data_IF_246710158711
#
_entry.id   IF_246710158711
#
_cell.length_a   1.000
_cell.length_b   1.000
_cell.length_c   1.000
_cell.angle_alpha   90.00
_cell.angle_beta   90.00
_cell.angle_gamma   90.00
#
_symmetry.space_group_name_H-M   'P 1'
#
loop_
_entity.id
_entity.type
_entity.pdbx_description
1 polymer ?
#
# COMPACT_ATOMS: atom_id res chain seq x y z
N UNK A 1 5.39 5.21 4.37
CA UNK A 1 6.97 6.27 4.53
C UNK A 1 7.82 6.21 3.88
N UNK A 2 7.99 5.19 3.08
CA UNK A 2 8.69 5.17 1.40
C UNK A 2 8.44 6.36 0.57
N UNK A 3 6.99 6.55 0.04
CA UNK A 3 6.47 7.54 -0.42
C UNK A 3 6.51 9.06 -0.57
N UNK A 4 7.19 9.61 0.91
CA UNK A 4 7.18 10.37 1.41
C UNK A 4 8.64 10.89 0.98
N UNK A 5 9.71 9.95 1.69
CA UNK A 5 11.04 9.79 0.96
C UNK A 5 11.25 10.06 -0.43
N UNK A 6 10.79 8.91 -1.08
CA UNK A 6 11.07 8.88 -2.40
C UNK A 6 10.34 10.07 -3.40
N UNK A 7 9.16 10.21 -3.07
CA UNK A 7 8.66 11.20 -4.17
C UNK A 7 8.03 12.69 -3.83
N UNK A 8 8.03 12.47 -2.48
CA UNK A 8 7.46 14.30 -1.63
C UNK A 8 8.84 15.33 -1.23
N UNK A 9 9.44 14.68 -0.71
CA UNK A 9 10.16 15.69 0.69
C UNK A 9 11.92 15.88 -0.17
N UNK A 10 12.10 15.37 -1.33
CA UNK A 10 12.98 15.35 -2.44
C UNK A 10 12.85 17.09 -2.93
N UNK A 11 11.63 17.18 -3.01
CA UNK A 11 10.74 18.37 -3.65
C UNK A 11 11.06 19.63 -2.62
N UNK A 12 11.55 20.99 -3.07
CA UNK A 12 10.81 21.84 -2.08
C UNK A 12 10.55 22.97 -2.78
N UNK A 13 8.94 23.35 -2.59
CA UNK A 13 8.12 22.89 -1.25
C UNK A 13 7.37 21.16 -1.53
N UNK A 14 7.23 20.89 -0.83
CA UNK A 14 6.52 19.24 -0.47
C UNK A 14 6.21 19.28 -1.83
N UNK A 15 5.98 17.95 -3.01
CA UNK A 15 5.42 17.41 -4.05
C UNK A 15 3.82 17.69 -3.84
N UNK A 16 3.11 17.91 -5.02
CA UNK A 16 1.30 18.41 -4.24
C UNK A 16 0.67 18.68 -3.40
N UNK A 17 1.82 19.60 -2.58
CA UNK A 17 1.27 20.33 -1.12
C UNK A 17 1.00 19.06 0.15
N UNK A 18 1.35 18.05 -0.05
CA UNK A 18 1.20 16.70 1.29
C UNK A 18 2.02 17.39 2.26
N UNK A 19 0.84 17.78 3.16
CA UNK A 19 1.74 17.84 4.33
C UNK A 19 1.09 17.43 5.64
N UNK A 20 0.74 15.95 5.65
CA UNK A 20 0.12 15.18 6.82
C UNK A 20 0.06 13.85 6.22
N UNK A 21 0.59 12.75 6.93
CA UNK A 21 -0.13 11.12 7.21
C UNK A 21 -1.48 11.55 7.58
N UNK A 22 -2.49 10.70 6.90
CA UNK A 22 -3.62 10.23 7.55
C UNK A 22 -3.85 8.72 7.59
N UNK A 23 -4.24 7.99 8.29
CA UNK A 23 -4.14 6.69 8.86
C UNK A 23 -5.61 6.72 8.80
N UNK A 24 -5.79 5.18 8.58
CA UNK A 24 -7.25 5.13 7.93
C UNK A 24 -7.54 3.42 8.71
N UNK A 25 -8.63 3.17 9.12
CA UNK A 25 -9.27 1.71 9.44
C UNK A 25 -9.90 1.19 8.54
N UNK A 26 -9.36 0.41 7.91
CA UNK A 26 -10.16 -0.34 6.53
C UNK A 26 -10.57 -2.14 6.75
N UNK A 27 -11.99 -1.98 6.08
CA UNK A 27 -12.59 -3.44 6.08
C UNK A 27 -12.54 -4.34 4.94
N UNK A 28 -12.08 -5.07 4.53
CA UNK A 28 -11.86 -5.59 3.16
C UNK A 28 -12.95 -6.39 3.49
N UNK A 29 -13.30 -7.28 1.84
CA UNK A 29 -13.89 -8.59 1.88
C UNK A 29 -13.93 -8.88 0.00
N UNK A 30 -12.78 -9.58 -0.45
CA UNK A 30 -12.26 -10.42 -1.52
C UNK A 30 -13.39 -10.13 -2.28
N UNK A 31 -13.92 -10.63 -3.59
CA UNK A 31 -14.75 -10.59 -4.65
C UNK A 31 -14.98 -12.12 -4.46
N UNK A 32 -15.92 -12.74 -5.39
CA UNK A 32 -16.08 -14.36 -5.57
C UNK A 32 -15.17 -14.52 -6.32
N UNK A 33 -15.08 -14.16 -7.40
CA UNK A 33 -13.67 -14.55 -8.69
C UNK A 33 -12.37 -14.08 -8.14
N UNK A 34 -12.08 -13.45 -7.69
CA UNK A 34 -11.05 -13.05 -6.60
C UNK A 34 -10.76 -13.89 -5.19
N UNK A 35 -11.62 -14.39 -5.16
CA UNK A 35 -11.79 -15.56 -3.79
C UNK A 35 -11.33 -17.17 -4.37
N UNK A 36 -12.00 -17.53 -5.77
CA UNK A 36 -11.83 -18.37 -6.60
C UNK A 36 -10.90 -18.60 -7.16
N UNK A 37 -9.77 -17.61 -7.27
CA UNK A 37 -8.33 -17.52 -7.50
C UNK A 37 -7.56 -17.81 -6.42
N UNK A 38 -7.73 -18.12 -5.05
CA UNK A 38 -7.61 -18.24 -3.92
C UNK A 38 -6.53 -17.37 -3.74
N UNK A 39 -6.94 -16.18 -3.91
CA UNK A 39 -6.40 -14.86 -3.50
C UNK A 39 -7.49 -13.81 -2.60
N UNK A 40 -6.89 -12.66 -1.76
CA UNK A 40 -7.89 -11.57 -0.99
C UNK A 40 -7.35 -10.23 -1.91
N UNK A 41 -6.87 -9.88 -2.50
CA UNK A 41 -6.83 -8.94 -3.20
C UNK A 41 -5.81 -9.08 -4.68
N UNK A 42 -6.47 -8.08 -5.37
CA UNK A 42 -6.26 -8.23 -7.12
C UNK A 42 -5.02 -7.33 -7.39
N UNK A 43 -4.44 -6.94 -8.52
CA UNK A 43 -3.98 -6.13 -8.53
C UNK A 43 -3.54 -4.66 -8.12
N UNK A 44 -2.65 -4.43 -7.54
CA UNK A 44 -2.65 -2.53 -6.96
C UNK A 44 -2.57 -1.83 -8.34
N UNK A 45 -3.56 -0.66 -8.89
CA UNK A 45 -3.62 -0.17 -9.86
C UNK A 45 -3.09 1.50 -9.11
N UNK A 46 -2.39 2.09 -9.85
CA UNK A 46 -1.89 3.45 -9.46
C UNK A 46 -3.50 3.93 -9.82
N UNK A 47 -3.44 5.49 -9.33
CA UNK A 47 -4.60 6.20 -8.84
C UNK A 47 -3.80 7.95 -9.37
N UNK A 48 -3.66 8.42 -10.77
CA UNK A 48 -3.34 10.25 -10.60
C UNK A 48 -4.92 10.63 -11.02
N UNK A 49 -5.02 11.78 -10.20
CA UNK A 49 -6.43 12.71 -9.74
C UNK A 49 -7.30 11.81 -10.32
N UNK A 50 -7.39 10.90 -9.44
CA UNK A 50 -8.65 9.62 -8.81
C UNK A 50 -9.12 9.21 -10.14
N UNK A 51 -8.47 9.10 -11.24
CA UNK A 51 -8.40 8.29 -12.34
C UNK A 51 -7.62 7.06 -12.09
N UNK A 52 -7.90 5.78 -12.52
CA UNK A 52 -6.98 4.72 -12.87
C UNK A 52 -6.22 4.63 -13.60
N UNK A 53 -4.29 4.86 -13.70
CA UNK A 53 -4.00 5.00 -14.61
C UNK A 53 -3.17 3.57 -15.00
N UNK A 54 -3.11 2.47 -14.05
CA UNK A 54 -2.74 1.02 -14.92
C UNK A 54 -2.14 0.61 -13.20
N UNK A 55 -1.43 -0.49 -13.38
CA UNK A 55 -0.89 -1.24 -15.37
C UNK A 55 -1.70 -1.84 -16.15
N UNK A 56 -1.55 -1.39 -17.14
CA UNK A 56 -2.74 -1.77 -18.15
C UNK A 56 -4.17 -1.03 -18.36
N UNK A 57 -5.13 -1.43 -18.59
CA UNK A 57 -6.45 -1.27 -18.62
C UNK A 57 -7.02 -1.80 -17.84
N UNK A 58 -7.58 -0.93 -16.58
CA UNK A 58 -8.09 -1.15 -15.11
C UNK A 58 -9.67 -1.52 -15.58
N UNK A 59 -10.36 -1.04 -16.57
CA UNK A 59 -11.82 -1.58 -16.45
C UNK A 59 -12.24 -3.07 -16.85
N UNK A 60 -11.19 -3.47 -18.06
CA UNK A 60 -11.22 -5.07 -18.30
C UNK A 60 -11.69 -5.98 -16.79
N UNK A 61 -10.70 -5.55 -15.66
CA UNK A 61 -10.55 -6.46 -15.17
C UNK A 61 -11.02 -6.18 -13.47
N UNK A 62 -11.49 -4.64 -13.74
CA UNK A 62 -12.50 -4.66 -12.86
C UNK A 62 -13.99 -4.60 -13.41
N UNK A 63 -14.15 -5.19 -14.53
CA UNK A 63 -15.30 -5.72 -15.30
C UNK A 63 -15.62 -8.10 -15.09
N UNK A 64 -14.08 -8.03 -14.88
CA UNK A 64 -14.09 -9.59 -14.81
C UNK A 64 -14.24 -9.65 -13.23
N UNK A 65 -13.84 -8.92 -12.10
CA UNK A 65 -13.19 -9.91 -10.93
C UNK A 65 -14.24 -9.04 -9.77
N UNK A 66 -14.95 -7.53 -10.65
CA UNK A 66 -15.60 -6.48 -9.93
C UNK A 66 -14.58 -5.33 -9.27
N UNK A 67 -14.85 -4.34 -8.69
CA UNK A 67 -14.22 -2.95 -8.08
C UNK A 67 -13.01 -4.15 -6.61
N UNK A 68 -12.55 -4.99 -6.98
CA UNK A 68 -11.71 -5.58 -5.76
C UNK A 68 -10.09 -4.57 -5.47
N UNK A 69 -10.13 -4.63 -3.92
CA UNK A 69 -8.79 -4.17 -3.66
C UNK A 69 -7.91 -4.73 -4.15
N UNK A 70 -6.75 -3.97 -4.39
CA UNK A 70 -5.66 -4.32 -4.98
C UNK A 70 -4.53 -4.04 -3.83
N UNK A 71 -3.45 -5.21 -4.09
CA UNK A 71 -2.48 -4.84 -3.58
C UNK A 71 -1.17 -4.94 -3.74
N UNK A 72 0.38 -4.61 -3.75
CA UNK A 72 1.45 -5.13 -4.06
C UNK A 72 2.20 -4.82 -3.10
N UNK A 73 3.34 -5.92 -2.63
CA UNK A 73 4.56 -5.74 -1.84
C UNK A 73 5.49 -4.54 -2.92
N UNK A 74 6.47 -3.71 -1.87
CA UNK A 74 7.28 -2.45 -2.83
C UNK A 74 8.30 -3.59 -3.05
N UNK A 75 8.69 -3.36 -3.99
CA UNK A 75 10.21 -4.20 -5.09
C UNK A 75 9.41 -5.53 -5.75
N UNK A 76 8.37 -5.43 -5.97
CA UNK A 76 8.11 -6.50 -6.84
C UNK A 76 6.60 -5.80 -7.60
N UNK A 77 6.25 -6.32 -8.71
CA UNK A 77 5.13 -5.96 -9.88
C UNK A 77 4.04 -5.70 -8.74
N UNK A 78 3.40 -4.28 -9.37
CA UNK A 78 3.36 -3.63 -10.32
C UNK A 78 4.56 -2.57 -10.71
N UNK A 79 4.79 -2.06 -9.93
CA UNK A 79 5.89 -0.92 -8.84
C UNK A 79 5.81 -0.49 -7.95
N UNK A 80 7.07 0.02 -7.31
CA UNK A 80 8.58 -0.44 -8.29
C UNK A 80 8.45 -1.51 -8.09
N UNK A 81 8.98 -2.00 -8.43
CA UNK A 81 9.85 -3.24 -9.12
C UNK A 81 11.48 -3.75 -8.87
N UNK A 82 12.28 -2.42 -7.96
CA UNK A 82 13.65 -2.67 -7.83
C UNK A 82 13.22 -2.41 -6.36
N UNK A 83 14.95 -2.91 -5.36
CA UNK A 83 15.22 -3.07 -4.49
C UNK A 83 15.02 -1.54 -3.64
N UNK A 84 13.32 -2.19 -2.72
CA UNK A 84 13.44 -0.81 -1.46
C UNK A 84 13.97 -1.25 0.03
N UNK A 85 14.01 0.22 0.81
CA UNK A 85 14.60 -0.05 2.13
C UNK A 85 14.14 0.16 3.19
N UNK A 86 12.49 -0.11 2.77
CA UNK A 86 11.40 0.09 3.62
C UNK A 86 10.90 -1.89 4.01
N UNK A 87 11.09 -2.06 5.08
CA UNK A 87 10.85 -3.47 4.86
C UNK A 87 9.42 -3.67 5.22
N UNK A 88 9.00 -4.69 4.42
CA UNK A 88 7.23 -5.03 4.35
C UNK A 88 6.60 -3.96 3.56
N UNK A 89 7.45 -2.96 3.25
CA UNK A 89 6.21 -2.00 2.62
C UNK A 89 5.63 -2.36 1.75
N UNK A 90 4.25 -2.24 1.49
CA UNK A 90 2.86 -2.56 1.04
C UNK A 90 2.20 -1.08 0.72
N UNK A 91 1.80 -1.66 -0.59
CA UNK A 91 0.89 -0.76 -1.21
C UNK A 91 -0.85 -1.45 -1.38
N UNK A 92 -1.70 -0.98 -0.98
CA UNK A 92 -2.69 -1.40 -1.29
C UNK A 92 -3.56 0.30 -2.01
N UNK A 93 -5.09 -0.48 -3.35
CA UNK A 93 -5.61 0.37 -3.73
C UNK A 93 -7.14 0.16 -3.54
N UNK A 94 -7.69 1.24 -3.03
CA UNK A 94 -9.43 1.24 -2.83
C UNK A 94 -10.11 2.22 -4.27
N UNK A 95 -10.72 1.45 -4.97
CA UNK A 95 -11.32 2.32 -6.14
C UNK A 95 -12.74 2.55 -5.61
N UNK A 96 -12.76 4.01 -5.41
CA UNK A 96 -13.58 5.22 -5.57
C UNK A 96 -14.47 5.02 -7.03
N UNK A 97 -15.65 5.23 -6.78
CA UNK A 97 -16.63 5.35 -8.20
C UNK A 97 -15.84 6.52 -8.84
N UNK A 98 -16.73 5.83 -10.30
CA UNK A 98 -15.89 6.48 -11.30
C UNK A 98 -14.52 6.11 -11.93
N UNK A 99 -13.75 5.15 -11.66
CA UNK A 99 -12.07 5.20 -11.39
C UNK A 99 -11.80 5.22 -13.21
N UNK A 100 -12.33 5.67 -14.40
CA UNK A 100 -12.19 5.72 -15.49
C UNK A 100 -11.73 7.20 -16.01
N UNK A 101 -12.09 7.95 -14.61
CA UNK A 101 -12.47 9.24 -15.07
C UNK A 101 -11.53 9.93 -14.22
N UNK A 102 -11.07 11.72 -14.42
CA UNK A 102 -10.32 12.35 -13.13
C UNK A 102 -11.54 12.46 -12.04
N UNK A 103 -10.92 13.33 -10.91
CA UNK A 103 -11.98 14.03 -10.28
C UNK A 103 -12.76 15.02 -10.44
N UNK A 104 -12.44 15.66 -11.73
CA UNK A 104 -13.06 16.91 -12.45
C UNK A 104 -13.94 16.50 -13.51
N UNK A 105 -13.73 14.89 -14.22
CA UNK A 105 -14.47 14.44 -15.17
C UNK A 105 -16.01 13.57 -14.60
N UNK A 106 -15.52 13.43 -13.18
CA UNK A 106 -16.48 12.54 -12.98
C UNK A 106 -18.19 13.70 -12.61
N UNK A 107 -18.79 12.59 -13.65
CA UNK A 107 -20.38 12.82 -13.23
C UNK A 107 -21.44 11.44 -12.29
N UNK A 108 -22.25 12.16 -13.01
CA UNK A 108 -23.66 10.93 -11.96
C UNK A 108 -24.10 10.12 -13.20
N UNK A 109 -23.33 10.04 -14.32
CA UNK A 109 -23.87 8.70 -15.50
C UNK A 109 -22.70 7.60 -15.02
N UNK A 110 -21.37 7.70 -15.37
CA UNK A 110 -20.35 7.22 -14.89
C UNK A 110 -20.32 6.87 -13.30
N UNK A 111 -20.64 7.74 -12.34
CA UNK A 111 -20.35 7.35 -10.94
C UNK A 111 -21.48 5.51 -11.11
N UNK A 112 -22.85 6.23 -11.46
CA UNK A 112 -23.69 5.28 -11.58
C UNK A 112 -23.04 3.73 -12.57
N UNK A 113 -22.56 4.09 -13.55
CA UNK A 113 -22.16 2.59 -14.27
C UNK A 113 -20.61 2.02 -13.52
N UNK A 114 -20.05 2.73 -12.84
CA UNK A 114 -18.88 2.10 -11.96
C UNK A 114 -18.93 2.75 -10.67
N UNK A 115 -19.67 2.25 -9.86
CA UNK A 115 -20.17 2.43 -8.30
C UNK A 115 -18.52 2.46 -7.58
N UNK A 116 -17.49 1.99 -8.04
CA UNK A 116 -16.47 1.39 -7.02
C UNK A 116 -16.58 0.24 -5.93
N UNK A 117 -15.64 0.24 -5.21
CA UNK A 117 -15.88 -0.90 -4.41
C UNK A 117 -16.32 -0.32 -2.94
N UNK A 118 -16.40 1.01 -3.31
CA UNK A 118 -16.77 1.36 -1.44
C UNK A 118 -18.15 1.08 -0.82
N UNK A 119 -18.80 0.34 0.17
CA UNK A 119 -19.51 0.45 1.08
C UNK A 119 -19.62 0.96 1.93
N UNK A 120 -20.96 1.45 1.75
CA UNK A 120 -21.70 2.00 3.04
C UNK A 120 -21.42 1.20 4.77
N UNK A 121 -21.16 0.25 4.75
CA UNK A 121 -20.76 -0.89 5.87
C UNK A 121 -20.27 -1.10 5.68
N UNK A 122 -20.27 -2.96 6.48
CA UNK A 122 -19.17 -4.32 6.18
C UNK A 122 -19.65 -4.82 4.61
N UNK A 123 -18.20 -4.81 4.16
CA UNK A 123 -18.16 -5.34 3.08
C UNK A 123 -18.76 -7.11 2.95
N UNK A 124 -18.62 -7.13 1.86
CA UNK A 124 -20.18 -7.84 1.65
C UNK A 124 -19.82 -9.08 0.23
N UNK A 125 -18.40 -8.52 -0.42
CA UNK A 125 -17.31 -9.13 -1.20
C UNK A 125 -18.53 -8.96 -2.81
N UNK A 126 -19.46 -8.44 -3.07
CA UNK A 126 -19.84 -8.06 -3.98
C UNK A 126 -18.99 -7.29 -4.82
N UNK A 127 -19.16 -7.30 -6.23
CA UNK A 127 -18.30 -6.31 -7.32
C UNK A 127 -18.39 -4.55 -6.84
N UNK A 128 -19.37 -4.51 -6.45
CA UNK A 128 -19.61 -2.80 -6.17
C UNK A 128 -19.63 -2.95 -4.38
N UNK A 129 -19.21 -3.59 -3.34
CA UNK A 129 -19.03 -3.47 -2.49
C UNK A 129 -18.08 -4.59 -1.61
N UNK A 130 -16.33 -4.05 -1.70
CA UNK A 130 -15.46 -4.96 -1.61
C UNK A 130 -14.62 -4.37 -0.43
N UNK A 131 -14.60 -2.79 0.40
CA UNK A 131 -14.37 -2.37 1.26
C UNK A 131 -14.98 -1.39 1.72
N UNK A 132 -14.57 -0.97 3.36
CA UNK A 132 -15.06 0.42 3.66
C UNK A 132 -14.05 0.76 4.94
N UNK A 133 -13.61 2.19 4.59
CA UNK A 133 -12.83 3.03 5.60
C UNK A 133 -13.57 3.60 6.41
N UNK A 134 -12.57 3.70 7.67
CA UNK A 134 -12.56 4.97 8.65
C UNK A 134 -11.52 5.85 8.81
N UNK A 135 -11.65 6.84 8.94
CA UNK A 135 -10.45 7.52 9.86
C UNK A 135 -9.92 7.15 11.45
N UNK A 136 -8.70 7.22 10.93
CA UNK A 136 -7.81 6.60 12.20
C UNK A 136 -6.89 7.47 12.32
N UNK A 137 -6.68 8.82 12.81
CA UNK A 137 -5.77 10.06 12.75
C UNK A 137 -4.80 10.36 11.60
N UNK A 138 -4.62 11.99 12.23
CA UNK A 138 -3.37 12.33 10.94
C UNK A 138 -2.34 12.85 11.88
N UNK A 139 -1.33 13.02 11.51
CA UNK A 139 0.34 13.19 11.86
C UNK A 139 0.31 14.72 11.06
N UNK A 140 0.65 15.52 11.25
CA UNK A 140 1.61 16.58 10.08
C UNK A 140 2.97 16.14 9.74
N UNK A 141 3.25 16.68 8.60
CA UNK A 141 4.50 15.74 8.49
C UNK A 141 5.91 16.70 8.98
N UNK A 142 5.28 18.08 9.27
CA UNK A 142 5.90 19.15 10.35
C UNK A 142 6.36 18.90 11.32
N UNK A 143 5.33 18.12 12.11
CA UNK A 143 5.38 17.52 13.48
C UNK A 143 6.42 16.49 13.53
N UNK A 144 6.16 15.20 12.64
CA UNK A 144 6.90 14.34 12.26
C UNK A 144 8.50 14.99 12.47
N UNK A 145 8.96 15.57 11.32
CA UNK A 145 10.35 15.97 11.08
C UNK A 145 10.72 17.02 12.47
N UNK A 146 9.95 17.82 13.20
CA UNK A 146 10.08 18.44 14.20
C UNK A 146 10.61 20.02 13.44
N UNK A 147 10.22 20.17 12.33
CA UNK A 147 9.84 21.81 11.61
C UNK A 147 8.75 22.51 12.42
N UNK A 148 9.24 23.74 12.91
CA UNK A 148 8.14 25.04 13.37
C UNK A 148 7.89 25.36 12.60
N UNK A 149 8.14 26.00 11.38
CA UNK A 149 7.72 26.93 10.32
C UNK A 149 8.41 26.47 9.00
N UNK A 150 7.33 25.67 8.49
CA UNK A 150 7.96 25.03 7.34
C UNK A 150 8.10 25.96 5.87
N UNK A 151 7.59 27.53 6.23
CA UNK A 151 7.70 28.52 5.19
C UNK A 151 9.37 29.48 5.76
N UNK A 152 9.76 29.33 7.06
CA UNK A 152 11.22 29.65 7.15
C UNK A 152 12.40 28.83 7.06
N UNK A 153 11.57 27.93 6.97
CA UNK A 153 13.15 26.78 6.76
C UNK A 153 13.02 26.99 5.15
N UNK A 154 12.24 26.70 4.34
CA UNK A 154 12.45 26.65 2.58
C UNK A 154 13.37 28.12 2.35
N UNK A 155 12.68 28.90 2.92
CA UNK A 155 13.05 30.42 3.24
C UNK A 155 15.00 30.61 3.17
N UNK A 156 14.74 29.92 4.23
CA UNK A 156 16.44 29.63 4.92
C UNK A 156 17.46 29.10 4.26
N UNK A 157 16.94 28.42 3.03
CA UNK A 157 17.43 27.36 1.97
C UNK A 157 17.80 26.34 2.60
N UNK A 158 16.71 25.49 3.32
CA UNK A 158 17.03 24.29 3.90
C UNK A 158 15.97 23.05 3.02
N UNK A 159 16.57 22.13 3.03
CA UNK A 159 15.67 20.73 2.05
C UNK A 159 15.54 19.49 3.32
N UNK A 160 14.15 19.43 2.93
CA UNK A 160 13.93 18.07 3.80
C UNK A 160 14.95 16.56 3.55
N UNK A 161 15.33 16.56 2.53
CA UNK A 161 15.81 15.35 1.54
C UNK A 161 16.70 16.03 0.22
N UNK A 162 17.98 15.72 0.19
CA UNK A 162 18.63 15.70 -1.31
C UNK A 162 18.92 14.20 -1.59
N UNK A 163 18.46 14.22 -2.92
CA UNK A 163 18.61 12.25 -3.31
C UNK A 163 20.04 11.92 -3.91
N UNK A 164 21.00 13.73 -4.46
CA UNK A 164 21.83 12.72 -5.04
C UNK A 164 23.03 13.07 -3.57
N UNK A 165 22.57 14.00 -2.48
CA UNK A 165 23.34 13.55 -0.91
C UNK A 165 23.37 12.31 -0.53
N UNK A 166 22.07 11.60 -0.33
CA UNK A 166 21.27 10.88 0.38
C UNK A 166 20.74 11.55 1.97
N UNK A 167 20.74 12.99 2.12
CA UNK A 167 20.44 13.67 2.99
C UNK A 167 19.82 14.54 2.87
N UNK A 168 19.19 15.19 4.32
CA UNK A 168 18.38 16.39 4.69
C UNK A 168 19.33 17.93 4.61
N UNK A 169 19.32 18.73 4.16
CA UNK A 169 20.27 20.20 4.27
C UNK A 169 19.22 20.65 5.71
N UNK A 170 19.70 21.00 7.03
CA UNK A 170 18.99 21.74 8.20
C UNK A 170 18.14 20.79 8.94
N UNK A 171 18.00 19.57 8.21
CA UNK A 171 17.49 18.16 8.75
C UNK A 171 17.74 17.39 8.58
N UNK A 172 18.25 16.13 9.65
CA UNK A 172 18.67 14.72 9.55
C UNK A 172 17.69 13.78 9.51
N UNK A 173 16.26 14.13 9.74
CA UNK A 173 14.89 12.97 9.65
C UNK A 173 15.01 12.28 8.33
N UNK A 174 15.46 12.63 7.22
CA UNK A 174 15.16 11.54 5.97
C UNK A 174 16.57 11.04 5.41
N UNK A 175 17.65 11.33 6.13
CA UNK A 175 18.87 10.60 5.58
C UNK A 175 18.69 8.79 5.84
N UNK A 176 19.58 8.76 4.28
CA UNK A 176 19.66 7.17 4.30
C UNK A 176 18.28 6.65 3.42
N UNK A 177 17.91 7.03 2.58
CA UNK A 177 17.13 6.43 2.06
C UNK A 177 16.96 4.59 1.66
N UNK A 178 18.14 4.69 1.45
CA UNK A 178 18.73 2.97 1.16
C UNK A 178 18.95 2.54 2.63
N UNK A 179 18.69 3.08 3.29
CA UNK A 179 19.41 2.76 4.74
C UNK A 179 18.27 1.79 5.52
N UNK A 180 18.39 0.54 5.84
CA UNK A 180 16.78 -0.16 5.95
C UNK A 180 16.52 0.09 7.84
N UNK A 181 17.80 0.26 8.59
CA UNK A 181 18.15 0.49 10.43
C UNK A 181 17.12 1.89 10.23
N UNK A 182 17.84 3.25 9.67
CA UNK A 182 17.36 4.39 9.43
C UNK A 182 15.75 4.43 8.86
N UNK A 183 15.52 3.53 7.79
CA UNK A 183 14.34 3.52 7.93
C UNK A 183 12.79 2.84 8.65
N UNK A 184 13.78 2.02 9.46
CA UNK A 184 13.00 1.18 10.54
C UNK A 184 12.73 2.50 11.72
N UNK A 185 13.51 3.07 12.05
CA UNK A 185 13.71 4.00 12.90
C UNK A 185 12.69 5.16 13.01
N UNK A 186 12.44 5.82 11.62
CA UNK A 186 11.49 6.38 11.27
C UNK A 186 9.93 5.75 11.27
N UNK A 187 9.65 4.57 10.88
CA UNK A 187 8.57 3.69 10.85
C UNK A 187 8.43 3.45 12.27
N UNK A 188 8.93 3.47 13.58
CA UNK A 188 8.63 3.57 14.61
C UNK A 188 8.43 4.80 15.11
N UNK A 189 8.91 5.50 14.97
CA UNK A 189 8.80 6.81 15.54
C UNK A 189 7.49 7.49 15.22
N UNK A 190 6.84 6.94 14.08
CA UNK A 190 5.83 7.38 13.32
C UNK A 190 4.78 6.52 14.06
N UNK A 191 4.80 5.50 14.35
CA UNK A 191 3.52 4.19 14.89
C UNK A 191 3.68 4.99 16.66
N UNK A 192 4.85 5.30 17.31
CA UNK A 192 4.89 5.59 18.27
C UNK A 192 4.00 7.14 18.60
N UNK A 193 4.29 8.39 17.69
CA UNK A 193 3.48 9.30 17.56
C UNK A 193 2.09 9.20 17.08
N UNK A 194 1.10 8.18 16.39
CA UNK A 194 -0.29 7.48 16.39
C UNK A 194 -0.16 7.29 17.66
N UNK A 195 0.35 6.18 18.01
CA UNK A 195 0.22 5.71 19.44
C UNK A 195 -0.16 6.66 20.66
N UNK A 196 0.65 7.66 20.92
CA UNK A 196 0.43 8.72 21.69
C UNK A 196 -0.48 9.86 21.34
N UNK A 197 -0.70 10.13 20.27
CA UNK A 197 -1.68 11.20 19.89
C UNK A 197 -3.16 10.65 19.95
N UNK A 198 -3.21 9.61 19.57
CA UNK A 198 -4.81 8.45 19.45
C UNK A 198 -4.73 6.96 20.27
N UNK A 199 -4.69 7.14 21.54
CA UNK A 199 -4.24 6.33 22.38
C UNK A 199 -5.29 4.93 22.09
N UNK A 200 -6.31 5.63 22.25
CA UNK A 200 -7.53 4.67 22.00
C UNK A 200 -8.11 4.02 20.73
N UNK A 201 -7.18 4.41 19.84
CA UNK A 201 -7.37 3.48 18.63
C UNK A 201 -6.14 3.03 18.28
N UNK A 202 -6.53 1.47 17.83
CA UNK A 202 -5.46 0.34 17.18
C UNK A 202 -4.34 0.23 16.40
N UNK A 203 -3.24 0.12 16.79
CA UNK A 203 -1.62 0.50 16.18
C UNK A 203 -1.45 -0.33 15.20
N UNK A 204 -0.41 -0.48 14.89
CA UNK A 204 -0.54 -1.57 13.82
C UNK A 204 0.16 -2.67 14.20
N UNK A 205 0.54 -2.58 15.74
CA UNK A 205 0.39 -4.31 16.26
C UNK A 205 -0.48 -4.90 17.10
N UNK A 206 -1.54 -3.61 16.86
CA UNK A 206 -3.22 -4.28 17.36
C UNK A 206 -3.97 -4.86 15.85
N UNK A 207 -3.74 -4.49 14.73
CA UNK A 207 -4.12 -5.07 13.66
C UNK A 207 -3.07 -5.03 12.23
N UNK A 208 -2.49 -5.63 12.59
CA UNK A 208 -1.19 -5.33 11.52
C UNK A 208 -1.85 -5.36 9.96
N UNK A 209 -1.12 -4.66 9.01
CA UNK A 209 -1.36 -4.30 7.60
C UNK A 209 -1.64 -5.96 7.02
N UNK A 210 -2.62 -6.39 6.12
CA UNK A 210 -2.49 -7.77 5.97
C UNK A 210 -1.87 -8.20 5.12
N UNK A 211 -1.29 -9.33 4.67
CA UNK A 211 -0.66 -10.10 3.56
C UNK A 211 -1.27 -9.59 2.31
N UNK A 212 -0.06 -9.29 1.51
CA UNK A 212 -0.18 -8.92 -0.03
C UNK A 212 -0.07 -10.35 -1.02
N UNK A 213 -1.36 -11.23 -0.95
CA UNK A 213 -1.71 -12.23 -1.68
C UNK A 213 -1.43 -12.55 -3.34
N UNK A 214 -1.87 -11.39 -4.17
CA UNK A 214 -2.24 -11.04 -5.11
C UNK A 214 -0.86 -11.61 -5.78
N UNK A 215 -1.18 -12.84 -6.72
CA UNK A 215 -0.66 -13.51 -7.81
C UNK A 215 -0.77 -13.54 -8.91
N UNK A 216 0.13 -12.64 -10.00
CA UNK A 216 0.25 -12.03 -11.70
C UNK A 216 -0.32 -13.13 -12.11
N UNK A 217 0.06 -14.31 -12.60
CA UNK A 217 -0.02 -15.47 -13.33
C UNK A 217 -1.42 -15.83 -13.20
N UNK A 218 -1.99 -16.01 -11.95
CA UNK A 218 -3.35 -16.33 -11.86
C UNK A 218 -4.37 -15.36 -11.47
N UNK A 219 -3.86 -13.94 -11.82
CA UNK A 219 -4.79 -12.78 -11.78
C UNK A 219 -5.39 -12.86 -13.35
N UNK A 220 -4.02 -12.57 -14.02
CA UNK A 220 -4.31 -12.31 -15.59
C UNK A 220 -4.35 -13.39 -16.05
N UNK A 221 -4.38 -14.84 -15.81
CA UNK A 221 -5.13 -15.96 -16.68
C UNK A 221 -6.34 -16.69 -16.37
N UNK A 222 -6.50 -16.19 -14.97
CA UNK A 222 -8.07 -16.27 -14.22
C UNK A 222 -7.95 -18.07 -13.95
N UNK A 223 -6.93 -18.78 -14.45
CA UNK A 223 -6.55 -19.86 -13.98
C UNK A 223 -5.83 -20.28 -12.09
N UNK A 224 -6.26 -20.88 -11.66
CA UNK A 224 -5.39 -21.43 -10.51
C UNK A 224 -4.09 -22.64 -11.04
N UNK A 225 -2.62 -21.95 -10.41
CA UNK A 225 -2.02 -22.63 -10.91
C UNK A 225 -1.90 -24.02 -9.79
N UNK A 226 -2.36 -25.09 -10.13
CA UNK A 226 -2.58 -26.24 -9.10
C UNK A 226 -0.91 -26.80 -9.10
N UNK A 227 -0.02 -26.00 -7.75
CA UNK A 227 1.22 -26.48 -7.56
C UNK A 227 0.95 -27.77 -6.96
N UNK A 228 0.80 -29.11 -8.05
CA UNK A 228 0.65 -30.69 -7.49
C UNK A 228 2.21 -30.74 -6.44
N UNK A 229 2.31 -30.03 -4.76
CA UNK A 229 3.27 -30.81 -4.25
C UNK A 229 3.61 -31.89 -4.13
N UNK A 230 4.09 -32.79 -5.00
CA UNK A 230 4.77 -34.15 -5.15
C UNK A 230 5.08 -34.48 -3.69
N UNK A 231 4.42 -34.57 -2.30
CA UNK A 231 4.97 -34.93 -1.20
C UNK A 231 6.00 -36.34 -1.97
N UNK A 232 6.90 -36.43 -1.95
CA UNK A 232 7.59 -37.42 -2.18
C UNK A 232 7.86 -37.80 -0.63
N UNK A 233 6.92 -39.53 -0.57
CA UNK A 233 7.12 -40.25 0.72
C UNK A 233 8.71 -40.20 1.64
N UNK A 234 8.77 -39.43 2.70
CA UNK A 234 10.21 -40.12 3.69
C UNK A 234 10.88 -41.95 2.86
N UNK A 235 11.56 -41.32 3.04
CA UNK A 235 12.80 -42.85 2.70
C UNK A 235 12.64 -44.00 3.77
N UNK A 236 12.02 -45.11 3.97
CA UNK A 236 11.36 -46.26 5.05
C UNK A 236 12.76 -46.08 5.65
N UNK A 237 12.55 -45.78 7.27
CA UNK A 237 13.63 -46.25 8.10
C UNK A 237 14.60 -47.64 7.97
N UNK A 238 15.91 -47.18 7.78
CA UNK A 238 17.27 -48.15 7.49
C UNK A 238 17.24 -49.12 8.41
N UNK A 239 16.54 -50.30 8.21
CA UNK A 239 16.66 -51.27 9.64
C UNK A 239 18.31 -51.09 9.83
N UNK A 240 18.44 -50.90 11.51
CA UNK A 240 20.01 -50.81 11.99
C UNK A 240 20.28 -52.37 12.40
N UNK A 241 20.33 -53.10 11.83
CA UNK A 241 20.56 -54.66 12.49
C UNK A 241 21.81 -54.49 12.59
N UNK A 242 22.44 -54.88 14.15
CA UNK A 242 23.60 -54.74 14.82
C UNK A 242 24.53 -55.98 13.82
N UNK A 243 26.03 -55.49 13.52
CA UNK A 243 26.64 -56.56 12.92
C UNK A 243 27.50 -57.01 14.26
N UNK A 244 27.65 -58.22 14.10
CA UNK A 244 28.48 -59.34 15.27
C UNK A 244 29.61 -59.35 15.06
#
# INVERSE_FOLDING_TARGET
MWYLHNEVVWMTPRKFNITRLQRFKVSSRATTPIYNLGMNFGVRYAYDAAQCTGPWNCDINYGKYGYFVGCNNLGEFPFPTYQIYYEGAKWYTLPGACPSNTYKEKDASCIKDQPGGRCEGTPTGAGDCTFSIEHAGEIPLDEIEGISDYAAFIRDGYQEFNKTEDKGIGLDFWDGLNDTDANNIRMAKVDEMFKKKYPDLPGDGDLPSPACDFRMNEFYTGTTTTTTTTTTPPPPCADLRPEI
#
